data_IF_002349160588
#
_entry.id   IF_002349160588
#
_cell.length_a   1.000
_cell.length_b   1.000
_cell.length_c   1.000
_cell.angle_alpha   90.00
_cell.angle_beta   90.00
_cell.angle_gamma   90.00
#
_symmetry.space_group_name_H-M   'P 1'
#
loop_
_entity.id
_entity.type
_entity.pdbx_description
1 polymer ?
#
# COMPACT_ATOMS: atom_id res chain seq x y z
N UNK A 1 15.83 29.11 1.87
CA UNK A 1 16.80 28.28 1.11
C UNK A 1 17.85 27.73 2.14
N UNK A 2 17.47 26.17 2.74
CA UNK A 2 18.82 25.28 3.26
C UNK A 2 19.80 25.01 1.73
N UNK A 3 21.03 24.73 2.69
CA UNK A 3 22.29 24.53 1.59
C UNK A 3 22.10 23.41 1.22
N UNK A 4 22.73 22.29 0.30
CA UNK A 4 22.81 21.90 -0.11
C UNK A 4 23.11 20.45 0.61
N UNK A 5 22.45 19.28 0.44
CA UNK A 5 22.74 18.12 1.45
C UNK A 5 24.68 18.00 1.36
N UNK A 6 25.75 18.44 2.33
CA UNK A 6 27.15 18.28 2.43
C UNK A 6 27.30 16.53 3.33
N UNK A 7 26.64 15.92 2.73
CA UNK A 7 26.94 14.65 3.54
C UNK A 7 28.40 14.69 3.77
N UNK A 8 28.32 14.35 5.17
CA UNK A 8 29.61 14.24 6.03
C UNK A 8 30.84 12.95 5.09
N UNK A 9 31.49 13.83 4.96
CA UNK A 9 32.86 12.96 4.76
C UNK A 9 33.12 12.52 5.64
N UNK A 10 32.47 11.10 5.89
CA UNK A 10 32.36 10.73 7.15
C UNK A 10 32.96 8.88 6.72
N UNK A 11 34.13 8.51 7.51
CA UNK A 11 34.44 7.46 7.28
C UNK A 11 33.76 5.58 7.76
N UNK A 12 32.26 6.79 7.76
CA UNK A 12 31.08 5.46 8.41
C UNK A 12 30.04 5.47 7.38
N UNK A 13 30.49 5.61 6.23
CA UNK A 13 29.27 5.28 5.22
C UNK A 13 30.44 4.75 4.52
N UNK A 14 29.98 3.25 3.62
CA UNK A 14 30.75 2.93 2.79
C UNK A 14 31.09 3.36 1.41
N UNK A 15 31.83 3.10 0.86
CA UNK A 15 31.77 3.57 -1.03
C UNK A 15 30.54 3.45 -2.15
N UNK A 16 30.25 2.53 -1.49
CA UNK A 16 28.85 1.88 -2.03
C UNK A 16 27.32 2.20 -1.97
N UNK A 17 27.31 2.56 -0.16
CA UNK A 17 26.50 3.44 -0.08
C UNK A 17 26.30 4.89 -0.34
N UNK A 18 27.57 5.43 -0.86
CA UNK A 18 27.95 6.61 -1.13
C UNK A 18 27.53 6.64 -2.71
N UNK A 19 27.80 5.70 -3.09
CA UNK A 19 26.99 5.84 -4.69
C UNK A 19 25.88 5.59 -4.59
N UNK A 20 25.14 5.14 -3.53
CA UNK A 20 23.63 4.88 -3.85
C UNK A 20 22.51 6.23 -3.94
N UNK A 21 23.18 6.61 -2.53
CA UNK A 21 22.86 7.99 -1.70
C UNK A 21 23.11 9.71 -2.15
N UNK A 22 24.68 9.69 -2.26
CA UNK A 22 25.72 10.38 -3.08
C UNK A 22 24.86 11.44 -4.11
N UNK A 23 25.19 12.60 -3.94
CA UNK A 23 25.38 13.49 -5.03
C UNK A 23 25.91 13.20 -6.51
N UNK A 24 27.29 12.23 -6.30
CA UNK A 24 28.10 12.01 -7.69
C UNK A 24 27.53 10.59 -8.19
N UNK A 25 26.07 9.98 -8.07
CA UNK A 25 25.74 8.93 -8.34
C UNK A 25 25.26 9.34 -9.91
N UNK A 26 25.64 8.21 -10.93
CA UNK A 26 25.17 8.44 -12.42
C UNK A 26 23.93 8.15 -12.63
N UNK A 27 22.89 9.11 -11.46
CA UNK A 27 21.55 8.70 -12.23
C UNK A 27 20.32 7.28 -11.64
N UNK A 28 18.86 7.15 -11.92
CA UNK A 28 18.51 6.10 -11.90
C UNK A 28 19.43 4.38 -11.42
N UNK A 29 19.31 3.99 -12.58
CA UNK A 29 20.12 2.87 -13.26
C UNK A 29 20.94 2.34 -12.24
N UNK A 30 22.04 3.72 -12.32
CA UNK A 30 23.41 2.95 -11.66
C UNK A 30 22.96 2.90 -9.85
N UNK A 31 22.07 3.75 -9.21
CA UNK A 31 21.77 3.79 -7.63
C UNK A 31 21.16 1.87 -7.71
N UNK A 32 20.08 1.65 -8.89
CA UNK A 32 19.48 0.58 -8.87
C UNK A 32 20.31 -0.59 -8.86
N UNK A 33 21.52 -0.74 -9.63
CA UNK A 33 22.80 -1.82 -9.49
C UNK A 33 23.38 -1.62 -8.83
N UNK A 34 23.89 -0.64 -7.70
CA UNK A 34 24.13 -0.10 -6.27
C UNK A 34 23.49 -0.98 -5.44
N UNK A 35 22.04 -1.16 -5.61
CA UNK A 35 20.97 -1.29 -4.40
C UNK A 35 21.34 -2.80 -4.63
N UNK A 36 20.82 -3.32 -5.94
CA UNK A 36 20.59 -5.15 -6.09
C UNK A 36 22.00 -5.54 -5.56
N UNK A 37 23.24 -5.29 -5.52
CA UNK A 37 24.44 -5.53 -5.09
C UNK A 37 24.75 -5.51 -3.53
N UNK A 38 23.58 -4.39 -2.56
CA UNK A 38 23.98 -4.01 -1.14
C UNK A 38 23.47 -5.07 -0.25
N UNK A 39 23.99 -5.37 0.68
CA UNK A 39 24.26 -6.46 1.29
C UNK A 39 23.23 -6.15 2.81
N UNK A 40 22.30 -7.40 3.04
CA UNK A 40 21.04 -7.18 4.38
C UNK A 40 22.10 -6.88 5.57
N UNK A 41 23.11 -6.51 5.91
CA UNK A 41 23.82 -6.06 7.03
C UNK A 41 24.64 -5.10 7.96
N UNK A 42 23.77 -4.19 6.95
CA UNK A 42 23.93 -2.42 7.20
C UNK A 42 24.52 -2.39 8.21
N UNK A 43 25.60 -1.74 8.68
CA UNK A 43 25.50 -0.82 9.54
C UNK A 43 24.57 0.07 10.56
N UNK A 44 24.52 1.02 11.37
CA UNK A 44 23.61 1.78 11.91
C UNK A 44 23.73 3.05 11.61
N UNK A 45 25.13 3.56 10.85
CA UNK A 45 25.21 4.83 10.32
C UNK A 45 24.68 4.72 8.83
N UNK A 46 24.63 3.46 7.87
CA UNK A 46 24.93 3.36 7.25
C UNK A 46 22.89 3.78 7.00
N UNK A 47 22.31 2.74 7.76
CA UNK A 47 20.83 2.75 8.12
C UNK A 47 20.36 3.49 8.36
N UNK A 48 21.00 4.83 9.61
CA UNK A 48 20.84 5.91 9.46
C UNK A 48 20.52 6.99 8.35
N UNK A 49 22.17 6.92 7.57
CA UNK A 49 22.01 7.62 6.44
C UNK A 49 21.26 7.38 4.87
N UNK A 50 20.52 6.29 5.28
CA UNK A 50 19.09 6.13 4.66
C UNK A 50 17.91 6.46 4.79
N UNK A 51 17.84 6.53 6.49
CA UNK A 51 16.64 7.90 6.52
C UNK A 51 17.20 9.00 6.37
N UNK A 52 18.16 9.30 6.18
CA UNK A 52 18.16 10.76 5.98
C UNK A 52 18.01 11.02 4.57
N UNK A 53 18.38 10.15 4.01
CA UNK A 53 18.22 10.48 2.18
C UNK A 53 16.80 10.24 1.69
N UNK A 54 16.11 9.15 2.64
CA UNK A 54 14.67 9.02 2.43
C UNK A 54 13.68 10.29 2.90
N UNK A 55 14.18 10.85 3.95
CA UNK A 55 13.39 12.33 4.53
C UNK A 55 13.99 13.35 3.41
N UNK A 56 14.01 13.22 2.27
CA UNK A 56 14.37 14.13 1.94
C UNK A 56 13.17 14.80 0.51
N UNK A 57 12.89 15.86 1.14
CA UNK A 57 12.13 16.69 0.34
C UNK A 57 11.88 16.98 -1.50
N UNK A 58 13.28 17.30 -2.12
CA UNK A 58 13.48 16.92 -3.52
C UNK A 58 14.45 16.08 -4.00
N UNK A 59 14.17 15.49 -5.06
CA UNK A 59 14.97 14.24 -5.74
C UNK A 59 16.35 14.69 -5.70
N UNK A 60 17.27 13.90 -5.95
CA UNK A 60 19.02 14.57 -6.53
C UNK A 60 18.91 14.75 -7.83
N UNK A 61 19.84 16.00 -7.87
CA UNK A 61 19.60 16.02 -9.56
C UNK A 61 19.55 15.56 -10.66
N UNK A 62 20.23 14.25 -10.55
CA UNK A 62 20.46 12.82 -11.29
C UNK A 62 19.34 12.06 -11.74
N UNK A 63 18.39 12.63 -10.73
CA UNK A 63 17.20 11.40 -10.83
C UNK A 63 15.82 12.60 -11.09
N UNK A 64 14.81 11.74 -11.30
CA UNK A 64 13.32 12.08 -11.15
C UNK A 64 12.34 12.01 -9.90
N UNK A 65 11.41 13.22 -9.97
CA UNK A 65 10.84 12.47 -8.55
C UNK A 65 10.18 11.08 -8.56
N UNK A 66 9.39 10.79 -9.82
CA UNK A 66 9.11 9.62 -9.78
C UNK A 66 10.08 8.09 -9.65
N UNK A 67 11.30 8.49 -10.37
CA UNK A 67 12.75 8.04 -10.28
C UNK A 67 12.89 7.51 -8.45
N UNK A 68 12.67 8.66 -7.83
CA UNK A 68 12.93 9.26 -6.31
C UNK A 68 12.00 8.52 -5.38
N UNK A 69 10.66 8.22 -5.77
CA UNK A 69 9.86 7.80 -5.04
C UNK A 69 10.17 6.21 -5.30
N UNK A 70 10.40 5.21 -6.37
CA UNK A 70 10.76 4.20 -6.23
C UNK A 70 12.26 3.79 -6.25
N UNK A 71 13.05 4.50 -6.21
CA UNK A 71 14.26 4.18 -5.45
C UNK A 71 13.48 4.39 -3.38
N UNK A 72 13.38 4.96 -3.26
CA UNK A 72 13.01 5.19 -1.97
C UNK A 72 12.10 3.97 -1.30
N UNK A 73 10.88 3.57 -1.80
CA UNK A 73 10.62 2.12 -1.79
C UNK A 73 11.36 1.33 -2.02
N UNK A 74 12.41 0.89 -2.95
CA UNK A 74 13.39 -0.26 -2.79
C UNK A 74 14.47 0.16 -1.61
N UNK A 75 14.37 0.97 -1.00
CA UNK A 75 14.97 1.24 -0.05
C UNK A 75 14.76 1.12 1.25
N UNK A 76 13.29 1.06 1.25
CA UNK A 76 12.38 0.54 2.60
C UNK A 76 12.33 -0.94 2.08
N UNK A 77 12.13 -1.81 1.05
CA UNK A 77 12.47 -3.20 1.22
C UNK A 77 14.04 -3.46 1.65
N UNK A 78 15.08 -3.11 0.68
CA UNK A 78 16.50 -3.27 2.24
C UNK A 78 16.24 -3.31 3.09
N UNK A 79 15.70 -2.19 4.12
CA UNK A 79 16.00 -2.01 4.89
C UNK A 79 14.37 -2.99 5.77
N UNK A 80 14.11 -3.71 5.27
CA UNK A 80 12.84 -4.59 5.73
C UNK A 80 13.53 -5.61 5.84
N UNK A 81 14.41 -6.12 4.86
CA UNK A 81 15.55 -7.20 4.86
C UNK A 81 16.79 -7.33 5.90
N UNK A 82 16.67 -6.43 6.61
CA UNK A 82 18.15 -6.23 7.09
C UNK A 82 17.72 -7.41 8.17
N UNK A 83 19.36 -7.85 8.63
CA UNK A 83 19.23 -9.13 9.36
C UNK A 83 20.87 -8.30 10.66
N UNK A 84 20.33 -7.66 11.64
CA UNK A 84 19.00 -7.75 12.87
C UNK A 84 18.15 -6.88 11.75
N UNK A 85 16.47 -7.00 12.30
CA UNK A 85 15.69 -6.05 11.93
C UNK A 85 16.08 -4.29 12.17
N UNK A 86 16.06 -3.21 11.79
CA UNK A 86 15.97 -1.85 12.07
C UNK A 86 14.88 -1.64 13.07
N UNK A 87 15.31 -1.63 14.30
CA UNK A 87 13.97 -1.31 14.89
C UNK A 87 13.75 -0.10 15.39
N UNK A 88 14.55 1.06 14.74
CA UNK A 88 14.10 2.56 14.10
C UNK A 88 12.69 2.68 13.34
N UNK A 89 12.55 1.32 12.64
CA UNK A 89 11.99 1.36 10.96
C UNK A 89 10.38 2.13 11.20
N UNK A 90 9.75 1.63 12.00
CA UNK A 90 8.43 1.79 12.09
C UNK A 90 8.40 3.50 12.41
N UNK A 91 9.44 3.70 13.72
CA UNK A 91 9.47 5.18 14.00
C UNK A 91 9.58 6.19 12.79
N UNK A 92 10.81 5.53 12.28
CA UNK A 92 11.06 6.89 10.71
C UNK A 92 9.82 7.01 9.86
N UNK A 93 9.00 5.73 9.40
CA UNK A 93 7.76 5.81 8.55
C UNK A 93 6.59 6.43 9.03
N UNK A 94 6.70 6.50 10.67
CA UNK A 94 5.41 7.53 11.12
C UNK A 94 5.59 8.91 10.92
N UNK A 95 7.05 9.17 11.01
CA UNK A 95 7.70 10.58 11.44
C UNK A 95 7.78 11.39 9.61
N UNK A 96 7.91 10.37 8.61
CA UNK A 96 7.80 10.96 7.23
C UNK A 96 6.36 10.53 6.77
N UNK A 97 5.13 9.88 7.53
CA UNK A 97 4.01 10.07 7.12
C UNK A 97 3.46 11.24 7.43
N UNK A 98 3.67 11.83 9.10
CA UNK A 98 2.83 13.06 9.45
C UNK A 98 3.66 13.97 8.81
N UNK A 99 4.75 13.98 8.03
CA UNK A 99 5.38 15.19 7.75
C UNK A 99 4.57 15.74 6.70
N UNK A 100 3.48 16.77 6.38
CA UNK A 100 3.07 17.34 5.24
C UNK A 100 3.69 17.68 4.18
N UNK A 101 5.25 18.28 4.46
CA UNK A 101 6.17 18.19 3.26
C UNK A 101 5.95 17.08 2.14
N UNK A 102 6.29 16.40 2.84
CA UNK A 102 6.41 15.27 1.61
C UNK A 102 4.75 15.35 1.54
N UNK A 103 5.03 14.92 -0.42
CA UNK A 103 3.95 14.59 -1.37
C UNK A 103 3.04 13.18 -0.50
N UNK A 104 2.24 13.18 -1.24
CA UNK A 104 1.02 12.33 -1.12
C UNK A 104 1.73 10.68 -1.27
N UNK A 105 2.50 10.59 -2.19
CA UNK A 105 2.96 9.10 -2.77
C UNK A 105 3.89 8.78 -1.82
N UNK A 106 5.11 9.26 -1.29
CA UNK A 106 5.71 9.18 -0.33
C UNK A 106 5.27 8.55 1.03
N UNK A 107 4.10 9.36 1.33
CA UNK A 107 3.65 8.96 2.60
C UNK A 107 2.85 7.87 2.35
N UNK A 108 2.24 7.58 1.24
CA UNK A 108 1.42 6.46 1.08
C UNK A 108 2.41 4.98 0.73
N UNK A 109 4.20 5.44 0.59
CA UNK A 109 4.86 4.31 0.86
C UNK A 109 4.66 3.99 2.33
N UNK A 110 5.20 5.17 2.76
CA UNK A 110 5.49 4.83 3.98
C UNK A 110 4.10 4.34 4.89
N UNK A 111 2.96 4.03 4.65
CA UNK A 111 2.06 3.25 5.58
C UNK A 111 1.97 2.34 4.91
N UNK A 112 2.20 1.83 3.53
CA UNK A 112 2.36 0.87 3.08
C UNK A 112 3.34 -0.63 3.55
N UNK A 113 4.73 0.50 3.88
CA UNK A 113 5.66 -0.48 4.54
C UNK A 113 5.38 -0.13 6.04
N UNK A 114 4.64 0.56 6.97
CA UNK A 114 4.64 0.45 8.40
C UNK A 114 3.76 -0.90 8.70
N UNK A 115 2.16 -0.80 7.50
CA UNK A 115 1.72 -2.13 7.66
C UNK A 115 2.50 -3.42 7.87
N UNK A 116 3.40 -3.59 6.70
CA UNK A 116 4.16 -4.49 6.16
C UNK A 116 5.30 -4.94 7.44
N UNK A 117 5.27 -4.06 8.32
CA UNK A 117 6.17 -4.00 9.65
C UNK A 117 5.86 -4.75 10.72
N UNK A 118 4.50 -4.44 10.98
CA UNK A 118 3.81 -4.81 12.27
C UNK A 118 4.16 -5.92 12.94
N UNK A 119 4.62 -7.24 12.64
CA UNK A 119 4.97 -8.47 13.31
C UNK A 119 6.78 -8.18 14.08
N UNK A 120 7.32 -7.33 12.98
CA UNK A 120 8.74 -7.24 13.33
C UNK A 120 8.89 -5.76 14.03
N UNK A 121 7.94 -4.92 14.19
CA UNK A 121 7.91 -3.79 15.40
C UNK A 121 7.89 -4.35 16.94
N UNK A 122 8.90 -4.04 17.47
CA UNK A 122 8.77 -4.30 18.98
C UNK A 122 6.97 -3.63 19.28
N UNK A 123 6.68 -4.74 20.31
CA UNK A 123 5.32 -4.83 20.85
C UNK A 123 5.02 -3.42 21.29
N UNK A 124 6.22 -2.19 22.25
CA UNK A 124 5.94 -1.03 22.41
C UNK A 124 5.50 -0.08 21.42
N UNK A 125 5.84 -0.47 20.31
CA UNK A 125 5.63 0.29 19.75
C UNK A 125 4.17 0.09 18.39
N UNK A 126 4.24 -1.08 18.74
CA UNK A 126 2.64 -1.70 17.77
C UNK A 126 1.79 -1.05 17.94
N UNK A 127 1.17 -0.55 19.53
CA UNK A 127 -0.20 0.61 19.11
C UNK A 127 0.04 1.94 18.69
N UNK A 128 1.64 2.37 18.81
CA UNK A 128 1.40 3.56 17.69
C UNK A 128 1.35 2.99 16.10
N UNK A 129 1.51 1.77 16.14
CA UNK A 129 1.92 1.95 14.60
C UNK A 129 0.46 1.68 14.13
N UNK A 130 -0.66 0.85 14.58
CA UNK A 130 -1.80 0.54 14.82
C UNK A 130 -2.81 1.92 14.37
N UNK A 131 -2.55 2.66 15.46
CA UNK A 131 -2.87 4.12 15.36
C UNK A 131 -2.41 4.54 14.51
N UNK A 132 -1.73 4.68 13.97
CA UNK A 132 -1.15 5.82 12.72
C UNK A 132 -2.29 4.84 11.58
N UNK A 133 -1.61 3.81 11.28
CA UNK A 133 -2.61 3.04 10.18
C UNK A 133 -4.26 3.54 10.39
N UNK A 134 -4.76 3.57 11.44
CA UNK A 134 -6.42 4.13 11.54
C UNK A 134 -6.43 5.59 11.36
N UNK A 135 -5.55 6.32 11.78
CA UNK A 135 -5.49 7.47 11.28
C UNK A 135 -5.40 7.56 9.98
N UNK A 136 -4.70 7.35 9.23
CA UNK A 136 -4.25 7.45 7.55
C UNK A 136 -5.66 6.67 6.83
N UNK A 137 -6.39 5.86 7.66
CA UNK A 137 -7.86 6.17 7.19
C UNK A 137 -8.48 7.18 6.38
N UNK A 138 -8.34 7.87 7.76
CA UNK A 138 -8.62 9.48 7.22
C UNK A 138 -8.98 10.06 6.29
N UNK A 139 -7.63 10.08 5.39
CA UNK A 139 -7.41 10.84 4.57
C UNK A 139 -7.55 10.50 3.20
N UNK A 140 -8.58 10.71 3.08
CA UNK A 140 -9.55 10.36 1.70
C UNK A 140 -9.78 10.74 0.62
N UNK A 141 -8.47 11.93 0.32
CA UNK A 141 -8.28 13.05 -0.69
C UNK A 141 -6.88 12.75 -1.11
N UNK A 142 -6.76 11.11 -1.10
CA UNK A 142 -5.17 10.55 -1.88
C UNK A 142 -5.65 9.11 -1.44
N UNK A 143 -4.61 8.15 -2.18
CA UNK A 143 -4.94 6.89 -2.38
C UNK A 143 -4.49 6.22 -0.56
N UNK A 144 -3.96 6.93 0.38
CA UNK A 144 -3.50 6.88 1.59
C UNK A 144 -4.33 5.63 2.59
N UNK A 145 -5.80 6.60 2.41
CA UNK A 145 -6.92 5.67 3.54
C UNK A 145 -6.95 4.28 1.99
N UNK A 146 -6.95 3.90 1.48
CA UNK A 146 -7.32 2.83 0.85
C UNK A 146 -5.87 1.80 1.06
N UNK A 147 -4.49 2.80 0.76
CA UNK A 147 -3.44 1.49 1.40
C UNK A 147 -3.77 1.21 3.03
N UNK A 148 -3.84 2.09 3.57
CA UNK A 148 -4.06 1.96 5.24
C UNK A 148 -4.98 1.02 5.56
N UNK A 149 -6.30 0.57 4.73
CA UNK A 149 -7.52 -0.15 4.89
C UNK A 149 -6.68 -1.43 4.42
N UNK A 150 -5.76 -1.85 3.20
CA UNK A 150 -5.14 -2.62 2.87
C UNK A 150 -4.28 -3.08 4.04
N UNK A 151 -3.22 -2.42 4.66
CA UNK A 151 -2.70 -2.74 5.77
C UNK A 151 -3.30 -3.41 6.97
N UNK A 152 -4.45 -2.68 7.09
CA UNK A 152 -5.44 -3.01 8.50
C UNK A 152 -5.78 -4.46 8.44
N UNK A 153 -6.12 -4.71 6.84
CA UNK A 153 -6.76 -6.07 6.80
C UNK A 153 -5.89 -7.20 6.55
N UNK A 154 -4.57 -6.47 6.03
CA UNK A 154 -3.20 -7.55 6.17
C UNK A 154 -2.96 -8.12 7.60
N UNK A 155 -3.24 -7.85 8.77
CA UNK A 155 -2.89 -7.97 9.76
C UNK A 155 -4.31 -8.12 10.88
N UNK A 156 -5.02 -8.49 9.84
CA UNK A 156 -6.67 -8.75 10.72
C UNK A 156 -6.31 -9.84 11.85
N UNK A 157 -5.53 -11.05 11.80
CA UNK A 157 -5.05 -11.93 12.28
C UNK A 157 -4.36 -11.57 13.55
N UNK A 158 -3.75 -10.79 13.26
CA UNK A 158 -3.33 -10.29 14.58
C UNK A 158 -4.30 -9.50 16.02
N UNK A 159 -4.26 -10.56 16.95
CA UNK A 159 -5.26 -10.06 18.49
C UNK A 159 -5.91 -8.57 18.60
N UNK A 160 -4.56 -7.86 18.12
CA UNK A 160 -4.37 -6.32 18.03
C UNK A 160 -5.53 -5.40 17.11
N UNK A 161 -6.10 -6.26 16.34
CA UNK A 161 -6.97 -6.01 14.87
C UNK A 161 -8.47 -6.45 15.17
N UNK A 162 -9.28 -5.39 14.96
CA UNK A 162 -10.34 -5.74 15.03
C UNK A 162 -11.10 -6.15 13.92
N UNK A 163 -11.04 -7.17 13.79
CA UNK A 163 -12.20 -8.02 12.11
C UNK A 163 -13.20 -7.06 11.37
N UNK A 164 -14.15 -6.71 12.58
CA UNK A 164 -15.54 -6.45 12.70
C UNK A 164 -14.95 -4.74 12.42
N UNK A 165 -14.37 -4.11 13.08
CA UNK A 165 -13.98 -2.82 12.81
C UNK A 165 -13.39 -2.28 11.60
N UNK A 166 -12.16 -3.24 10.87
CA UNK A 166 -12.29 -3.21 9.33
C UNK A 166 -13.19 -3.28 8.80
N UNK A 167 -14.09 -4.77 8.77
CA UNK A 167 -15.20 -4.93 7.72
C UNK A 167 -15.98 -3.53 7.82
N UNK A 168 -16.38 -2.92 8.87
CA UNK A 168 -16.80 -1.84 9.15
C UNK A 168 -16.70 -0.77 8.35
N UNK A 169 -14.91 0.32 8.18
CA UNK A 169 -14.12 0.67 7.69
C UNK A 169 -14.55 0.57 5.81
N UNK A 170 -14.56 -0.80 5.50
CA UNK A 170 -14.10 -1.12 4.27
C UNK A 170 -15.76 -1.58 3.81
N UNK A 171 -16.77 -1.57 4.09
CA UNK A 171 -18.40 -1.28 4.20
C UNK A 171 -18.80 0.18 3.54
N UNK A 172 -17.78 1.06 4.77
CA UNK A 172 -18.51 2.73 4.67
C UNK A 172 -17.12 3.19 3.58
N UNK A 173 -16.60 2.66 3.39
CA UNK A 173 -15.61 3.24 1.88
C UNK A 173 -16.38 2.70 0.57
N UNK A 174 -16.67 1.24 0.27
CA UNK A 174 -17.18 0.78 -0.71
C UNK A 174 -18.71 1.49 -0.97
N UNK A 175 -19.36 2.03 -0.26
CA UNK A 175 -21.23 2.56 -0.13
C UNK A 175 -20.56 4.11 -0.27
N UNK A 176 -19.96 4.72 -0.01
CA UNK A 176 -19.69 6.58 0.35
C UNK A 176 -18.93 6.61 -1.20
N UNK A 177 -20.19 6.99 -2.06
CA UNK A 177 -20.02 7.77 -3.46
C UNK A 177 -19.00 8.95 -3.84
N UNK A 178 -18.73 9.48 -2.06
CA UNK A 178 -17.61 10.62 -2.53
C UNK A 178 -16.56 9.80 -2.38
N UNK A 179 -15.93 8.91 -2.34
CA UNK A 179 -14.85 8.19 -1.95
C UNK A 179 -14.46 7.95 -3.90
N UNK A 180 -13.22 8.16 -3.88
CA UNK A 180 -12.78 7.75 -5.08
C UNK A 180 -13.16 6.43 -5.79
N UNK A 181 -13.11 6.14 -7.19
CA UNK A 181 -13.12 4.68 -7.69
C UNK A 181 -12.49 3.64 -7.37
N UNK A 182 -10.82 4.02 -7.26
CA UNK A 182 -9.96 3.11 -6.58
C UNK A 182 -10.09 2.72 -5.22
N UNK A 183 -10.05 3.50 -4.59
CA UNK A 183 -10.68 3.72 -2.70
C UNK A 183 -11.93 2.35 -2.86
N UNK A 184 -12.90 2.80 -3.46
CA UNK A 184 -13.95 1.98 -3.21
C UNK A 184 -13.59 0.59 -3.80
N UNK A 185 -12.70 0.17 -5.08
CA UNK A 185 -12.35 -0.68 -5.33
C UNK A 185 -12.00 -1.50 -4.24
N UNK A 186 -10.72 -0.90 -3.40
CA UNK A 186 -10.29 -1.82 -2.52
C UNK A 186 -10.93 -2.17 -1.09
N UNK A 187 -11.75 -1.14 -0.72
CA UNK A 187 -12.93 -1.42 0.32
C UNK A 187 -13.90 -2.79 -0.01
N UNK A 188 -14.25 -2.95 -1.45
CA UNK A 188 -14.77 -3.69 -1.58
C UNK A 188 -13.83 -5.28 -1.67
N UNK A 189 -12.85 -5.07 -2.24
CA UNK A 189 -11.52 -6.25 -2.07
C UNK A 189 -11.40 -6.61 -0.55
N UNK A 190 -11.74 -5.77 0.38
CA UNK A 190 -11.09 -6.21 1.83
C UNK A 190 -12.36 -6.56 2.15
N UNK A 191 -13.76 -6.39 1.87
CA UNK A 191 -15.06 -6.82 2.09
C UNK A 191 -15.27 -7.96 1.87
N UNK A 192 -14.51 -8.38 0.94
CA UNK A 192 -14.59 -10.39 0.17
C UNK A 192 -13.52 -10.59 1.04
N UNK A 193 -12.12 -10.02 1.50
CA UNK A 193 -11.14 -11.09 2.49
C UNK A 193 -11.71 -11.24 3.50
N UNK A 194 -12.70 -10.41 4.21
CA UNK A 194 -12.94 -10.81 5.27
C UNK A 194 -14.22 -11.00 5.67
N UNK A 195 -15.04 -11.43 4.53
CA UNK A 195 -16.26 -12.55 4.29
C UNK A 195 -17.37 -12.18 4.91
N UNK A 196 -17.17 -10.43 4.26
CA UNK A 196 -18.20 -9.31 5.04
C UNK A 196 -19.54 -8.96 3.74
N UNK A 197 -20.34 -9.76 4.28
CA UNK A 197 -21.88 -10.20 2.86
C UNK A 197 -22.46 -8.59 2.88
N UNK A 198 -21.99 -7.63 3.96
CA UNK A 198 -22.85 -6.64 3.49
C UNK A 198 -22.48 -5.73 2.74
N UNK A 199 -21.43 -6.02 1.45
CA UNK A 199 -20.98 -5.42 0.37
C UNK A 199 -21.79 -5.64 -0.50
N UNK A 200 -22.43 -7.00 -0.61
CA UNK A 200 -23.36 -7.19 -2.06
C UNK A 200 -23.89 -6.32 -2.64
N UNK A 201 -24.94 -5.85 -1.61
CA UNK A 201 -26.11 -4.44 -2.05
C UNK A 201 -25.10 -3.77 -2.83
N UNK A 202 -24.51 -2.98 -3.01
CA UNK A 202 -23.20 -1.97 -3.57
C UNK A 202 -22.73 -2.62 -4.59
N UNK A 203 -21.83 -3.71 -4.10
CA UNK A 203 -21.44 -4.85 -5.52
C UNK A 203 -22.88 -4.40 -6.67
N UNK A 204 -23.65 -5.28 -6.55
CA UNK A 204 -24.12 -5.35 -7.82
C UNK A 204 -24.94 -4.13 -8.17
N UNK A 205 -24.87 -3.18 -7.44
CA UNK A 205 -25.46 -1.35 -7.86
C UNK A 205 -24.04 -0.62 -9.24
N UNK A 206 -22.73 -0.96 -8.41
CA UNK A 206 -21.96 -0.58 -9.15
C UNK A 206 -21.28 -1.69 -10.31
N UNK A 207 -21.87 -2.89 -10.35
CA UNK A 207 -21.53 -3.53 -11.52
C UNK A 207 -22.42 -3.18 -12.42
N UNK A 208 -23.66 -2.76 -12.35
CA UNK A 208 -24.53 -2.30 -13.18
C UNK A 208 -24.42 -0.90 -13.84
N UNK A 209 -23.55 -0.03 -12.90
CA UNK A 209 -23.43 1.43 -13.27
C UNK A 209 -22.37 1.67 -14.20
N UNK A 210 -22.32 2.65 -14.64
CA UNK A 210 -21.02 3.36 -15.18
C UNK A 210 -19.79 3.74 -14.81
N UNK A 211 -19.21 3.46 -13.69
CA UNK A 211 -18.27 3.69 -12.73
C UNK A 211 -17.02 3.30 -13.55
N UNK A 212 -16.15 3.82 -13.14
CA UNK A 212 -14.67 3.00 -13.72
C UNK A 212 -14.58 1.22 -13.85
N UNK A 213 -14.00 0.88 -15.14
CA UNK A 213 -14.07 -1.15 -15.95
C UNK A 213 -13.85 -1.61 -14.43
N UNK A 214 -12.19 -1.25 -13.86
CA UNK A 214 -11.79 -2.00 -12.56
C UNK A 214 -12.81 -2.21 -11.68
N UNK A 215 -13.41 -0.83 -11.05
CA UNK A 215 -14.56 -1.10 -9.93
C UNK A 215 -15.79 -1.85 -10.10
N UNK A 216 -16.22 -1.83 -11.82
CA UNK A 216 -17.48 -2.75 -11.58
C UNK A 216 -16.86 -4.17 -11.61
N UNK A 217 -15.84 -4.51 -12.41
CA UNK A 217 -14.66 -6.13 -12.28
C UNK A 217 -14.85 -6.54 -10.82
N UNK A 218 -14.41 -5.27 -10.14
CA UNK A 218 -13.87 -5.82 -8.74
C UNK A 218 -15.36 -6.28 -7.71
N UNK A 219 -16.68 -5.49 -8.49
CA UNK A 219 -17.86 -5.79 -7.68
C UNK A 219 -18.72 -7.03 -8.00
N UNK A 220 -18.41 -7.33 -9.54
CA UNK A 220 -18.11 -8.69 -10.41
C UNK A 220 -17.65 -9.52 -9.57
N UNK A 221 -16.28 -9.39 -9.34
CA UNK A 221 -15.97 -10.64 -8.46
C UNK A 221 -15.73 -10.49 -7.18
N UNK A 222 -17.09 -9.84 -6.38
CA UNK A 222 -17.32 -9.78 -5.07
C UNK A 222 -18.67 -10.73 -5.05
N UNK A 223 -19.26 -10.02 -5.86
CA UNK A 223 -20.44 -10.94 -5.93
C UNK A 223 -20.33 -12.48 -6.18
N UNK A 224 -19.09 -13.16 -7.16
CA UNK A 224 -19.12 -14.33 -7.23
C UNK A 224 -18.48 -15.10 -6.33
N UNK A 225 -17.89 -13.94 -4.77
CA UNK A 225 -17.27 -14.60 -3.81
C UNK A 225 -17.86 -14.66 -2.80
N UNK A 226 -18.94 -13.58 -2.82
CA UNK A 226 -19.88 -13.80 -1.16
C UNK A 226 -21.29 -14.03 -1.53
N UNK A 227 -21.50 -13.77 -2.69
CA UNK A 227 -22.81 -14.14 -3.71
C UNK A 227 -23.74 -15.19 -3.21
N UNK A 228 -25.03 -14.90 -3.81
CA UNK A 228 -26.08 -16.43 -4.01
C UNK A 228 -26.62 -16.75 -5.15
N UNK A 229 -27.17 -17.90 -5.55
CA UNK A 229 -27.40 -18.44 -6.86
C UNK A 229 -28.12 -17.65 -7.32
N UNK A 230 -29.10 -16.61 -6.51
CA UNK A 230 -29.60 -15.38 -7.33
C UNK A 230 -29.03 -14.65 -7.98
N UNK A 231 -27.56 -14.49 -7.92
CA UNK A 231 -26.63 -13.59 -8.52
C UNK A 231 -26.35 -14.24 -9.97
N UNK A 232 -26.92 -15.20 -10.65
CA UNK A 232 -26.43 -16.26 -11.43
C UNK A 232 -26.61 -15.67 -12.51
N UNK A 233 -27.93 -15.01 -12.51
CA UNK A 233 -28.70 -14.51 -13.59
C UNK A 233 -27.33 -13.01 -14.36
N UNK A 234 -27.81 -12.27 -12.86
CA UNK A 234 -26.83 -10.72 -13.32
C UNK A 234 -25.34 -11.16 -13.97
N UNK A 235 -24.81 -12.67 -13.19
CA UNK A 235 -23.52 -12.96 -13.94
C UNK A 235 -23.37 -13.43 -14.93
N UNK A 236 -24.42 -14.00 -15.75
CA UNK A 236 -24.25 -14.47 -17.19
C UNK A 236 -24.58 -13.97 -18.27
N UNK A 237 -25.36 -12.33 -17.28
CA UNK A 237 -25.24 -11.49 -18.81
C UNK A 237 -23.70 -10.62 -18.89
N UNK A 238 -23.23 -10.46 -17.98
CA UNK A 238 -21.93 -9.76 -17.81
C UNK A 238 -20.98 -10.83 -18.47
N UNK A 239 -21.09 -12.08 -18.33
CA UNK A 239 -20.27 -13.22 -19.27
C UNK A 239 -20.61 -13.33 -21.23
N UNK A 240 -21.69 -12.59 -20.98
CA UNK A 240 -21.71 -12.55 -22.75
C UNK A 240 -21.82 -10.68 -23.40
N UNK A 241 -21.48 -9.72 -21.84
CA UNK A 241 -20.78 -8.48 -22.29
C UNK A 241 -19.99 -8.33 -23.58
N UNK A 242 -20.08 -7.39 -23.82
CA UNK A 242 -18.60 -7.01 -25.37
C UNK A 242 -17.35 -6.90 -24.31
N UNK A 243 -17.25 -6.32 -23.78
CA UNK A 243 -16.31 -5.39 -23.15
C UNK A 243 -15.67 -6.46 -22.19
N UNK A 244 -14.18 -7.33 -22.97
CA UNK A 244 -13.40 -8.71 -22.73
C UNK A 244 -13.38 -8.83 -21.24
N UNK A 245 -13.02 -7.63 -20.06
CA UNK A 245 -12.31 -7.36 -19.09
C UNK A 245 -13.84 -7.50 -18.15
N UNK A 246 -15.11 -7.34 -18.33
CA UNK A 246 -15.90 -7.65 -17.47
C UNK A 246 -17.05 -8.88 -17.89
N UNK A 247 -16.76 -9.72 -19.14
CA UNK A 247 -16.96 -10.73 -19.19
C UNK A 247 -15.87 -11.73 -18.79
N UNK A 248 -14.26 -11.73 -18.57
CA UNK A 248 -13.63 -12.32 -18.34
C UNK A 248 -14.12 -12.20 -16.48
N UNK A 249 -14.18 -11.15 -16.28
CA UNK A 249 -14.48 -11.19 -14.39
C UNK A 249 -16.00 -11.97 -14.12
N UNK A 250 -16.59 -11.90 -15.17
CA UNK A 250 -17.73 -12.56 -14.98
C UNK A 250 -18.15 -14.40 -14.71
N UNK A 251 -17.06 -14.65 -15.76
CA UNK A 251 -16.96 -16.13 -16.17
C UNK A 251 -16.09 -16.34 -14.64
N UNK A 252 -15.43 -15.87 -14.31
CA UNK A 252 -14.45 -16.48 -12.79
C UNK A 252 -15.33 -16.40 -11.38
N UNK A 253 -16.38 -14.94 -11.78
CA UNK A 253 -17.29 -15.35 -10.22
C UNK A 253 -18.20 -16.31 -10.59
N UNK A 254 -18.69 -16.46 -11.97
CA UNK A 254 -19.33 -17.94 -11.85
C UNK A 254 -19.11 -18.90 -11.99
N UNK A 255 -17.93 -19.27 -11.24
CA UNK A 255 -17.20 -20.36 -11.24
C UNK A 255 -17.23 -20.79 -9.70
N UNK A 256 -17.06 -19.55 -9.41
CA UNK A 256 -16.83 -19.73 -7.44
C UNK A 256 -18.47 -19.48 -6.30
N UNK A 257 -19.41 -19.18 -7.32
CA UNK A 257 -20.65 -18.88 -7.00
C UNK A 257 -21.25 -20.47 -6.62
N UNK A 258 -21.54 -20.72 -5.19
CA UNK A 258 -22.00 -21.42 -5.05
C UNK A 258 -23.37 -22.61 -5.82
N UNK A 259 -22.92 -23.93 -6.35
CA UNK A 259 -24.02 -24.41 -6.55
C UNK A 259 -25.54 -24.43 -5.79
N UNK A 260 -27.04 -24.15 -6.47
CA UNK A 260 -28.08 -24.01 -5.83
C UNK A 260 -28.15 -25.87 -5.65
N UNK A 261 -28.23 -26.40 -4.50
CA UNK A 261 -28.88 -27.25 -3.83
C UNK A 261 -30.51 -27.82 -3.92
#
# INVERSE_FOLDING_TARGET
>A
MRKPLELPSSPLITTRLASLIGADAEGYLSRMDVLRRTRHDLSTAEISALYQFMDGYAPPRDINAEEYHALRNELLNLLRDQTPFPQHLATNLMIMYHDQRHGSVWRDYCIQHLAQTYSETSSAKQPAVRGTLWEATAETGSTIAGTALIGLARNVDHPDFSRDQIARKALQYATDSAMDDMTRLTAIQVCVLLNDRGVLSVSRELAASNVLVPLRMSAIAAIGSLGDPSDRNLLSQYAAASDVRLRTAAISALKRLPDGG
#
